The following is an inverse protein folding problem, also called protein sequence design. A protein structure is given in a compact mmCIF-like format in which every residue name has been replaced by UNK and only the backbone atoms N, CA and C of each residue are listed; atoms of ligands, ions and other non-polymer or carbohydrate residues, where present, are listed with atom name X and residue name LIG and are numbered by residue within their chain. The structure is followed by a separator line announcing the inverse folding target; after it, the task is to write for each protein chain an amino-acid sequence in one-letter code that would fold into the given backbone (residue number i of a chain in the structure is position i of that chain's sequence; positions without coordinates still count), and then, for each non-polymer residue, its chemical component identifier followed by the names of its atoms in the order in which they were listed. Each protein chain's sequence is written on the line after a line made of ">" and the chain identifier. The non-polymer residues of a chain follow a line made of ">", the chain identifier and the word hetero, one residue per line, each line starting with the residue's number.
data_IF_835243186864
#
_entry.id   IF_835243186864
#
_cell.length_a   1.000
_cell.length_b   1.000
_cell.length_c   1.000
_cell.angle_alpha   90.00
_cell.angle_beta   90.00
_cell.angle_gamma   90.00
#
_symmetry.space_group_name_H-M   'P 1'
#
loop_
_entity.id
_entity.type
_entity.pdbx_description
1 polymer ?
#
# COMPACT_ATOMS: atom_id res chain seq x y z
N UNK A 1 -0.97 17.98 8.11
CA UNK A 1 -2.76 17.81 8.12
C UNK A 1 -2.89 18.96 8.54
N UNK A 2 -4.36 19.14 8.00
CA UNK A 2 -5.15 20.40 7.84
C UNK A 2 -5.42 20.49 9.06
N UNK A 3 -6.04 22.38 8.79
CA UNK A 3 -6.12 22.71 10.88
C UNK A 3 -7.23 22.02 11.31
N UNK A 4 -8.15 21.50 10.61
CA UNK A 4 -9.53 20.87 11.15
C UNK A 4 -8.90 18.88 11.33
N UNK A 5 -7.69 18.89 11.40
CA UNK A 5 -7.49 17.51 11.65
C UNK A 5 -7.59 16.66 11.00
N UNK A 6 -8.07 17.29 9.87
CA UNK A 6 -8.32 16.22 8.31
C UNK A 6 -7.51 16.04 7.52
N UNK A 7 -7.35 14.58 6.56
CA UNK A 7 -6.27 14.97 6.25
C UNK A 7 -5.31 13.66 6.61
N UNK A 8 -4.02 13.96 6.22
CA UNK A 8 -2.54 12.88 6.68
C UNK A 8 -2.89 12.13 6.42
N UNK A 9 -2.09 10.97 7.38
CA UNK A 9 -1.47 9.23 7.34
C UNK A 9 -1.70 8.56 8.65
N UNK A 10 -2.21 7.84 8.73
CA UNK A 10 -2.22 7.18 10.12
C UNK A 10 -1.21 6.01 9.98
N UNK A 11 -0.50 5.81 10.65
CA UNK A 11 0.76 4.43 10.64
C UNK A 11 -0.30 3.24 11.77
N UNK A 12 -1.15 2.48 11.28
CA UNK A 12 -1.13 1.46 11.55
C UNK A 12 -1.51 0.42 11.48
N UNK A 13 -0.33 -0.56 12.28
CA UNK A 13 -0.12 -1.92 11.98
C UNK A 13 -1.16 -2.94 11.97
N UNK A 14 -2.29 -2.64 12.94
CA UNK A 14 -3.39 -3.28 12.59
C UNK A 14 -4.34 -3.53 12.15
N UNK A 15 -4.21 -2.50 10.48
CA UNK A 15 -4.71 -2.78 9.14
C UNK A 15 -3.77 -3.54 8.26
N UNK A 16 -4.37 -4.36 7.95
CA UNK A 16 -3.31 -5.57 6.78
C UNK A 16 -3.20 -4.80 5.86
N UNK A 17 -3.64 -4.12 4.99
CA UNK A 17 -3.98 -3.26 4.03
C UNK A 17 -3.54 -1.33 4.00
N UNK A 18 -3.27 -0.65 3.12
CA UNK A 18 -3.08 1.33 3.75
C UNK A 18 -4.52 0.74 3.02
N UNK A 19 -5.32 1.83 3.25
CA UNK A 19 -6.09 2.41 3.12
C UNK A 19 -6.08 4.32 2.58
N UNK A 20 -6.22 4.55 1.01
CA UNK A 20 -6.42 5.65 0.59
C UNK A 20 -7.87 5.92 0.40
N UNK A 21 -7.48 7.80 0.72
CA UNK A 21 -9.27 8.27 0.79
C UNK A 21 -9.31 8.17 -1.01
N UNK A 22 -10.58 8.14 -1.48
CA UNK A 22 -11.13 7.72 -2.80
C UNK A 22 -10.13 8.39 -4.00
N UNK A 23 -10.12 10.15 -3.54
CA UNK A 23 -9.67 10.48 -4.85
C UNK A 23 -8.04 9.93 -5.07
N UNK A 24 -7.36 10.07 -4.13
CA UNK A 24 -6.08 9.43 -4.11
C UNK A 24 -6.06 7.90 -4.50
N UNK A 25 -6.98 7.33 -4.02
CA UNK A 25 -6.55 5.58 -4.58
C UNK A 25 -7.25 5.15 -5.96
N UNK A 26 -8.36 6.21 -6.63
CA UNK A 26 -8.53 6.07 -7.65
C UNK A 26 -7.40 5.98 -8.62
N UNK A 27 -6.65 7.19 -8.57
CA UNK A 27 -5.48 7.91 -9.71
C UNK A 27 -3.81 6.79 -9.06
N UNK A 28 -3.93 6.11 -8.14
CA UNK A 28 -3.53 4.79 -7.80
C UNK A 28 -3.89 3.99 -8.84
N UNK A 29 -5.10 3.03 -8.46
CA UNK A 29 -5.67 1.96 -9.18
C UNK A 29 -5.34 2.06 -11.19
N UNK A 30 -6.15 3.40 -11.48
CA UNK A 30 -5.60 3.70 -12.69
C UNK A 30 -4.25 3.47 -13.61
N UNK A 31 -3.27 3.65 -12.50
CA UNK A 31 -1.67 3.65 -13.29
C UNK A 31 -1.61 2.08 -13.05
N UNK A 32 -2.09 1.54 -11.96
CA UNK A 32 -1.69 0.45 -12.21
C UNK A 32 -2.03 -0.76 -13.14
N UNK A 33 -3.64 -0.10 -13.32
CA UNK A 33 -4.49 -1.13 -14.84
C UNK A 33 -3.35 -0.57 -15.87
N UNK A 34 -3.23 0.79 -16.08
CA UNK A 34 -2.82 1.52 -17.43
C UNK A 34 -1.20 0.26 -17.86
N UNK A 35 -0.40 0.20 -16.55
CA UNK A 35 0.89 -0.56 -16.41
C UNK A 35 0.61 -2.06 -16.94
N UNK A 36 -0.46 -2.55 -16.39
CA UNK A 36 -0.83 -4.23 -16.65
C UNK A 36 -1.24 -4.42 -18.23
N UNK A 37 -2.12 -3.47 -18.01
CA UNK A 37 -2.93 -3.31 -19.44
C UNK A 37 -1.72 -3.32 -20.56
N UNK A 38 -0.58 -2.01 -20.52
CA UNK A 38 0.01 -1.93 -21.54
C UNK A 38 1.39 -2.87 -21.57
N UNK A 39 1.86 -3.58 -20.68
CA UNK A 39 3.46 -3.98 -20.21
C UNK A 39 2.92 -5.66 -20.75
N UNK A 40 1.70 -6.18 -20.29
CA UNK A 40 1.03 -7.19 -20.35
C UNK A 40 -0.30 -8.10 -20.91
N UNK A 41 -0.60 -6.40 -21.25
CA UNK A 41 -1.98 -7.14 -22.35
C UNK A 41 -2.99 -7.66 -21.44
N UNK A 42 -2.76 -7.26 -19.70
CA UNK A 42 -3.80 -8.19 -18.80
C UNK A 42 -4.57 -7.07 -18.14
N UNK A 43 -5.50 -7.16 -17.68
CA UNK A 43 -7.20 -6.64 -17.35
C UNK A 43 -7.49 -7.02 -15.58
N UNK A 44 -7.31 -6.35 -14.91
CA UNK A 44 -8.61 -6.88 -13.70
C UNK A 44 -9.56 -7.70 -13.75
N UNK A 45 -9.70 -8.46 -12.40
CA UNK A 45 -10.73 -9.31 -12.02
C UNK A 45 -11.51 -8.75 -12.16
N UNK A 46 -12.91 -8.81 -11.93
CA UNK A 46 -14.41 -7.77 -11.19
C UNK A 46 -14.14 -7.94 -10.00
N UNK A 47 -14.54 -7.06 -9.54
CA UNK A 47 -14.76 -7.04 -8.48
C UNK A 47 -15.68 -7.28 -7.16
N UNK A 48 -15.88 -8.42 -6.35
CA UNK A 48 -16.42 -9.43 -5.58
C UNK A 48 -16.71 -8.72 -4.20
N UNK A 49 -17.84 -8.77 -3.33
CA UNK A 49 -18.02 -7.99 -2.39
C UNK A 49 -17.16 -9.01 -0.95
N UNK A 50 -16.46 -7.99 -0.56
CA UNK A 50 -15.24 -9.14 0.73
C UNK A 50 -13.78 -8.89 0.10
N UNK A 51 -13.86 -9.09 -1.19
CA UNK A 51 -12.55 -8.96 -1.94
C UNK A 51 -11.46 -7.35 -1.92
N UNK A 52 -10.24 -8.02 -2.20
CA UNK A 52 -9.62 -6.45 -2.78
C UNK A 52 -10.19 -6.08 -3.68
N UNK A 53 -10.09 -5.16 -3.82
CA UNK A 53 -10.45 -4.05 -5.08
C UNK A 53 -9.96 -4.04 -5.91
N UNK A 54 -8.33 -4.32 -6.23
CA UNK A 54 -8.01 -4.50 -7.53
C UNK A 54 -7.46 -5.83 -7.57
N UNK A 55 -7.54 -6.57 -8.45
CA UNK A 55 -6.98 -7.83 -8.51
C UNK A 55 -7.33 -8.29 -10.15
N UNK A 56 -6.07 -9.52 -10.34
CA UNK A 56 -5.76 -10.10 -11.99
C UNK A 56 -5.59 -11.63 -11.31
N UNK A 57 -5.81 -11.98 -12.50
CA UNK A 57 -5.76 -13.76 -12.73
C UNK A 57 -4.51 -13.72 -13.35
N UNK A 58 -3.29 -14.19 -12.62
CA UNK A 58 -1.80 -13.76 -12.92
C UNK A 58 -1.59 -15.60 -12.76
N UNK A 59 -1.65 -16.34 -13.61
CA UNK A 59 -0.53 -17.34 -13.49
C UNK A 59 0.49 -17.39 -13.20
N UNK A 60 1.29 -16.81 -12.49
CA UNK A 60 2.90 -17.30 -11.83
C UNK A 60 4.05 -17.56 -12.85
N UNK A 61 4.29 -16.42 -13.39
CA UNK A 61 5.56 -16.22 -13.34
C UNK A 61 6.63 -14.50 -14.28
N UNK A 62 5.59 -14.28 -14.99
CA UNK A 62 6.39 -13.34 -16.40
C UNK A 62 5.97 -12.15 -16.14
N UNK A 63 5.66 -11.73 -15.06
CA UNK A 63 5.42 -10.35 -15.07
C UNK A 63 6.16 -9.22 -13.76
N UNK A 64 6.82 -8.72 -13.82
CA UNK A 64 7.25 -7.80 -12.52
C UNK A 64 6.15 -6.62 -12.17
N UNK A 65 5.96 -6.52 -11.39
CA UNK A 65 5.33 -5.96 -10.01
C UNK A 65 5.51 -4.55 -10.20
N UNK A 66 4.64 -3.69 -9.66
CA UNK A 66 5.32 -2.29 -9.74
C UNK A 66 5.59 -2.10 -8.36
N UNK A 67 6.42 -1.23 -8.24
CA UNK A 67 6.94 -0.42 -6.64
C UNK A 67 6.28 0.57 -6.27
N UNK A 68 5.78 1.27 -5.36
CA UNK A 68 5.41 1.93 -5.25
C UNK A 68 6.33 3.68 -3.78
N UNK A 69 5.98 4.40 -4.06
CA UNK A 69 7.05 5.63 -2.67
C UNK A 69 5.66 6.12 -2.50
N UNK A 70 5.81 6.31 -1.29
CA UNK A 70 4.88 7.19 -0.54
C UNK A 70 5.59 8.20 -0.34
N UNK A 71 5.60 9.69 -0.37
CA UNK A 71 6.10 10.88 -0.35
C UNK A 71 5.30 11.29 0.55
N UNK A 72 6.78 11.63 1.69
CA UNK A 72 6.00 12.72 3.30
C UNK A 72 6.79 13.77 3.05
N UNK A 73 6.55 14.65 4.35
CA UNK A 73 6.99 15.78 4.45
C UNK A 73 8.62 15.48 5.15
N UNK A 74 9.75 15.62 3.86
CA UNK A 74 11.10 15.32 4.56
C UNK A 74 11.45 13.40 4.42
N UNK A 75 10.82 13.19 3.63
CA UNK A 75 11.34 11.42 3.90
C UNK A 75 10.42 10.84 2.81
N UNK A 76 11.00 9.96 1.75
CA UNK A 76 10.53 9.13 0.77
C UNK A 76 10.76 7.46 1.31
N UNK A 77 9.31 7.22 1.63
CA UNK A 77 9.10 5.60 2.08
C UNK A 77 9.13 4.65 0.64
N UNK A 78 9.97 4.10 0.39
CA UNK A 78 10.39 3.50 -1.10
C UNK A 78 9.35 2.04 -0.78
N UNK A 79 8.92 1.45 -1.39
CA UNK A 79 7.84 0.36 -0.95
C UNK A 79 8.26 -0.66 -2.66
N UNK A 80 9.15 -2.21 -2.07
CA UNK A 80 8.86 -2.81 -3.18
C UNK A 80 7.84 -3.53 -3.09
N UNK A 81 8.35 -4.39 -4.23
CA UNK A 81 6.98 -4.98 -5.04
C UNK A 81 5.80 -5.76 -3.98
N UNK A 82 6.72 -6.78 -3.11
CA UNK A 82 6.10 -7.33 -1.85
C UNK A 82 5.14 -6.64 -0.75
N UNK A 83 5.38 -5.14 -0.81
CA UNK A 83 4.93 -4.39 -0.25
C UNK A 83 3.91 -3.67 -1.03
N UNK A 84 3.35 -3.33 -2.01
CA UNK A 84 2.54 -2.85 -2.49
C UNK A 84 1.38 -4.23 -2.90
N UNK A 85 1.59 -5.63 -3.25
CA UNK A 85 0.90 -6.19 -3.78
C UNK A 85 1.49 -7.82 -3.40
N UNK A 86 -0.02 -8.54 -3.19
CA UNK A 86 0.34 -10.15 -2.51
C UNK A 86 -0.53 -10.99 -3.61
N UNK A 87 0.01 -12.08 -3.00
CA UNK A 87 -1.05 -13.36 -4.43
C UNK A 87 -1.89 -14.30 -3.22
N UNK A 88 -2.76 -14.20 -3.55
CA UNK A 88 -4.14 -15.45 -2.63
C UNK A 88 -4.22 -15.68 -3.67
N UNK A 89 -4.02 -17.57 -3.40
CA UNK A 89 -4.27 -18.82 -4.44
C UNK A 89 -3.72 -18.49 -5.71
N UNK A 90 -4.54 -18.21 -6.68
CA UNK A 90 -4.12 -17.81 -8.55
C UNK A 90 -3.90 -16.12 -8.72
N UNK A 91 -4.93 -15.20 -7.45
CA UNK A 91 -5.15 -14.04 -8.27
C UNK A 91 -4.10 -13.17 -7.51
N UNK A 92 -3.34 -12.35 -7.96
CA UNK A 92 -2.25 -11.81 -7.50
C UNK A 92 -3.34 -10.23 -7.40
N UNK A 93 -3.60 -9.44 -6.62
CA UNK A 93 -4.44 -8.42 -5.91
C UNK A 93 -2.68 -6.95 -5.08
N UNK A 94 -3.94 -5.95 -5.14
CA UNK A 94 -3.36 -4.52 -4.41
C UNK A 94 -3.42 -4.70 -3.07
N UNK A 95 -2.57 -4.23 -2.35
CA UNK A 95 -2.66 -4.30 -0.90
C UNK A 95 -3.22 -2.87 -0.08
N UNK A 96 -3.71 -2.48 -1.25
CA UNK A 96 -4.34 -0.56 -0.91
C UNK A 96 -5.71 -0.50 -1.26
N UNK A 97 -6.67 -0.46 -0.32
CA UNK A 97 -8.09 -0.44 -0.59
C UNK A 97 -8.78 1.66 -0.72
N UNK A 98 -9.67 1.81 -1.27
CA UNK A 98 -10.58 2.84 -0.97
C UNK A 98 -11.04 2.82 0.12
N UNK A 99 -11.35 4.47 1.14
CA UNK A 99 -12.63 4.89 1.55
C UNK A 99 -12.52 6.11 1.65
N UNK A 100 -13.69 6.30 2.42
CA UNK A 100 -14.39 7.44 2.00
C UNK A 100 -13.54 9.37 2.02
N UNK A 101 -13.74 10.10 1.27
CA UNK A 101 -12.68 11.11 0.87
C UNK A 101 -13.04 11.82 2.33
N UNK A 102 -14.07 11.50 3.16
CA UNK A 102 -13.72 11.91 4.49
C UNK A 102 -13.15 11.17 5.58
N UNK A 103 -12.67 10.25 5.21
CA UNK A 103 -11.81 8.90 6.16
C UNK A 103 -10.30 9.43 6.13
N UNK A 104 -9.29 9.04 6.87
CA UNK A 104 -8.19 9.38 7.35
C UNK A 104 -7.45 7.99 6.06
N UNK A 105 -6.55 8.75 5.28
CA UNK A 105 -5.35 7.85 4.93
C UNK A 105 -4.80 6.83 6.00
N UNK A 106 -4.23 5.82 5.89
CA UNK A 106 -3.55 4.78 6.74
C UNK A 106 -2.70 3.72 5.80
N UNK A 107 -1.79 3.60 6.72
CA UNK A 107 -0.14 2.77 6.19
C UNK A 107 -0.64 1.98 7.08
N UNK A 108 -0.91 0.60 6.19
CA UNK A 108 -1.04 -0.72 6.79
C UNK A 108 0.06 -1.52 6.55
N UNK A 109 -0.18 -2.80 7.53
CA UNK A 109 0.78 -3.27 8.11
C UNK A 109 2.07 -4.31 6.44
N UNK A 110 1.30 -4.20 5.42
CA UNK A 110 1.83 -4.58 4.29
C UNK A 110 3.03 -3.89 4.07
N UNK A 111 2.14 -2.28 4.02
CA UNK A 111 3.55 -1.68 3.77
C UNK A 111 4.44 -0.64 4.79
N UNK A 112 4.19 -1.55 5.93
CA UNK A 112 4.97 -1.17 6.73
C UNK A 112 6.26 -2.66 7.33
N UNK A 113 6.01 -3.35 6.32
CA UNK A 113 6.93 -4.65 6.26
C UNK A 113 8.18 -4.66 6.17
N UNK A 114 9.27 -4.85 6.71
CA UNK A 114 10.41 -5.12 6.63
C UNK A 114 11.01 -3.35 6.75
N UNK A 115 10.67 -2.52 7.61
CA UNK A 115 10.81 -1.12 7.86
C UNK A 115 11.05 -0.96 9.18
N UNK A 116 12.07 -0.83 9.90
CA UNK A 116 12.33 -0.37 11.24
C UNK A 116 11.16 1.10 11.51
N UNK A 117 10.10 1.80 12.19
CA UNK A 117 9.53 2.55 11.98
C UNK A 117 9.57 2.66 13.87
N UNK A 118 10.14 4.47 13.81
CA UNK A 118 10.74 5.25 15.15
C UNK A 118 9.83 5.73 15.21
N UNK A 119 9.67 6.28 16.59
CA UNK A 119 8.03 7.17 17.59
C UNK A 119 9.48 8.32 18.33
N UNK A 120 9.26 9.48 18.01
CA UNK A 120 10.23 10.50 18.79
C UNK A 120 8.66 11.37 19.46
N UNK A 121 8.73 11.03 20.73
CA UNK A 121 7.37 11.64 21.87
C UNK A 121 7.69 12.97 21.75
N UNK A 122 8.87 13.07 22.02
CA UNK A 122 9.54 14.52 22.61
C UNK A 122 9.93 15.74 20.90
N UNK A 123 10.30 15.37 19.72
CA UNK A 123 10.50 16.06 18.68
C UNK A 123 9.18 15.57 17.71
N UNK A 124 8.01 15.03 18.64
CA UNK A 124 6.79 14.78 17.68
C UNK A 124 6.94 14.70 16.27
N UNK A 125 7.96 13.35 15.70
CA UNK A 125 8.31 12.70 14.37
C UNK A 125 8.42 11.19 14.60
N UNK A 126 8.08 10.68 13.34
CA UNK A 126 8.24 9.90 13.15
C UNK A 126 9.36 9.56 12.01
N UNK A 127 10.34 8.42 11.80
CA UNK A 127 11.40 8.05 11.26
C UNK A 127 10.66 6.68 10.81
N UNK A 128 11.23 6.09 9.92
CA UNK A 128 11.54 4.92 9.28
C UNK A 128 12.80 4.66 8.27
N UNK A 129 13.07 3.45 8.34
CA UNK A 129 14.26 3.10 7.66
C UNK A 129 14.34 1.26 7.21
N UNK A 130 14.57 0.66 5.95
CA UNK A 130 14.65 -0.42 5.64
C UNK A 130 15.44 -1.31 6.42
N UNK A 131 14.66 -2.14 6.77
CA UNK A 131 15.25 -3.36 8.11
C UNK A 131 14.79 -4.30 7.70
N UNK A 132 16.24 -5.74 7.56
CA UNK A 132 15.24 -7.36 7.51
C UNK A 132 14.84 -7.37 8.93
N UNK A 133 13.32 -7.29 9.28
CA UNK A 133 12.74 -7.56 10.07
C UNK A 133 12.67 -9.41 10.04
N UNK A 134 13.53 -10.17 11.29
CA UNK A 134 13.33 -11.38 11.20
C UNK A 134 12.48 -11.55 12.42
N UNK A 135 12.13 -12.79 12.67
CA UNK A 135 11.52 -13.59 14.13
C UNK A 135 12.42 -13.59 15.07
N UNK A 136 12.28 -12.89 16.03
CA UNK A 136 13.17 -13.03 17.63
C UNK A 136 13.35 -14.30 17.94
N UNK A 137 14.42 -14.77 17.84
CA UNK A 137 14.71 -16.02 18.22
C UNK A 137 14.98 -15.90 19.73
N UNK A 138 13.40 -16.31 20.21
CA UNK A 138 13.53 -16.49 21.62
C UNK A 138 14.84 -17.67 22.15
#
# INVERSE_FOLDING_TARGET
>A
MRPDQTGGFILDSGSPHSVLVQTAYKVVKEKIIEYFERYYSCHPLPPQPGDLDLCYDMPHQNFTAPSMTYHFEGANLFLPQRNVSQFFDASFCLMVMPINDRGPNILGAFQQMNHRFFFDFTALTAAFVPERCRFNRE
#
